data_IF_244519329920
#
_entry.id   IF_244519329920
#
_cell.length_a   1.000
_cell.length_b   1.000
_cell.length_c   1.000
_cell.angle_alpha   90.00
_cell.angle_beta   90.00
_cell.angle_gamma   90.00
#
_symmetry.space_group_name_H-M   'P 1'
#
loop_
_entity.id
_entity.type
_entity.pdbx_description
1 polymer ?
#
# COMPACT_ATOMS: atom_id res chain seq x y z
N UNK A 1 -14.35 -6.37 4.98
CA UNK A 1 -13.93 -7.02 3.49
C UNK A 1 -15.01 -7.06 2.51
N UNK A 2 -16.24 -8.22 2.94
CA UNK A 2 -16.85 -8.21 1.25
C UNK A 2 -18.08 -6.85 1.30
N UNK A 3 -18.66 -6.26 2.59
CA UNK A 3 -19.26 -5.48 2.78
C UNK A 3 -18.85 -4.11 1.87
N UNK A 4 -17.64 -3.95 2.23
CA UNK A 4 -16.67 -2.78 1.94
C UNK A 4 -16.44 -3.19 0.43
N UNK A 5 -16.23 -4.34 -0.25
CA UNK A 5 -15.81 -4.24 -1.24
C UNK A 5 -17.53 -3.86 -2.32
N UNK A 6 -18.59 -4.26 -1.66
CA UNK A 6 -19.63 -3.96 -1.75
C UNK A 6 -20.26 -2.58 -2.20
N UNK A 7 -19.90 -1.83 -0.93
CA UNK A 7 -19.66 -0.50 -1.47
C UNK A 7 -19.34 0.18 -2.25
N UNK A 8 -17.93 -0.15 -2.44
CA UNK A 8 -16.72 0.14 -3.30
C UNK A 8 -17.41 -0.10 -5.22
N UNK A 9 -18.72 -1.16 -4.85
CA UNK A 9 -18.86 -1.83 -6.37
C UNK A 9 -19.99 -0.57 -6.92
N UNK A 10 -21.22 -0.34 -6.04
CA UNK A 10 -22.11 0.74 -5.69
C UNK A 10 -21.62 2.23 -6.06
N UNK A 11 -20.37 2.51 -5.55
CA UNK A 11 -20.01 3.87 -6.02
C UNK A 11 -19.25 3.90 -7.26
N UNK A 12 -18.76 2.42 -7.72
CA UNK A 12 -18.34 2.13 -9.17
C UNK A 12 -19.69 1.80 -10.17
N UNK A 13 -20.72 2.30 -9.89
CA UNK A 13 -22.53 1.98 -10.38
C UNK A 13 -22.13 0.45 -11.48
N UNK A 14 -21.46 -0.41 -10.61
CA UNK A 14 -21.66 -1.56 -11.29
C UNK A 14 -22.96 -2.59 -9.85
N UNK A 15 -23.39 -2.52 -10.21
CA UNK A 15 -24.86 -3.06 -9.05
C UNK A 15 -25.27 -4.02 -9.23
N UNK A 16 -25.21 -4.95 -10.25
CA UNK A 16 -25.27 -6.53 -10.37
C UNK A 16 -23.55 -7.22 -9.82
N UNK A 17 -22.51 -6.67 -9.86
CA UNK A 17 -21.89 -7.24 -8.79
C UNK A 17 -21.90 -6.86 -7.25
N UNK A 18 -22.34 -6.31 -7.33
CA UNK A 18 -23.18 -5.48 -4.97
C UNK A 18 -24.16 -6.38 -5.15
N UNK A 19 -25.22 -7.00 -5.99
CA UNK A 19 -26.32 -8.02 -5.67
C UNK A 19 -25.46 -9.20 -5.22
N UNK A 20 -24.07 -9.69 -6.52
CA UNK A 20 -23.41 -11.01 -5.97
C UNK A 20 -23.06 -11.19 -4.65
N UNK A 21 -22.01 -9.94 -4.01
CA UNK A 21 -21.69 -9.91 -3.29
C UNK A 21 -22.57 -9.70 -1.24
N UNK A 22 -23.86 -9.29 -1.84
CA UNK A 22 -25.31 -9.46 -1.02
C UNK A 22 -25.13 -11.44 -0.39
N UNK A 23 -25.65 -12.20 -2.36
CA UNK A 23 -26.15 -13.06 -2.05
C UNK A 23 -24.95 -14.21 -1.16
N UNK A 24 -23.73 -13.62 -1.30
CA UNK A 24 -22.11 -14.18 -0.53
C UNK A 24 -22.38 -14.02 1.22
N UNK A 25 -22.97 -12.74 1.11
CA UNK A 25 -22.91 -11.84 2.48
C UNK A 25 -24.16 -12.93 3.26
N UNK A 26 -25.29 -13.04 2.74
CA UNK A 26 -26.40 -13.98 3.45
C UNK A 26 -26.13 -15.37 3.14
N UNK A 27 -25.11 -16.27 2.20
CA UNK A 27 -24.58 -17.38 2.46
C UNK A 27 -23.49 -17.62 3.63
N UNK A 28 -22.86 -16.40 4.03
CA UNK A 28 -21.50 -17.09 4.83
C UNK A 28 -22.66 -16.12 6.53
N UNK A 29 -23.30 -15.34 6.52
CA UNK A 29 -24.35 -14.93 7.33
C UNK A 29 -25.06 -16.03 8.39
N UNK A 30 -24.85 -17.34 7.71
CA UNK A 30 -25.20 -18.20 9.15
C UNK A 30 -24.56 -18.58 10.40
N UNK A 31 -23.14 -17.56 10.50
CA UNK A 31 -22.76 -17.94 11.98
C UNK A 31 -22.74 -16.86 12.76
N UNK A 32 -23.79 -16.72 13.69
CA UNK A 32 -23.93 -15.38 14.85
C UNK A 32 -22.69 -14.92 15.25
N UNK A 33 -21.98 -15.45 15.16
CA UNK A 33 -20.31 -14.69 15.80
C UNK A 33 -20.04 -13.71 14.79
N UNK A 34 -19.85 -14.26 13.09
CA UNK A 34 -19.37 -13.05 12.38
C UNK A 34 -20.16 -12.10 12.29
N UNK A 35 -21.64 -11.85 12.12
CA UNK A 35 -22.99 -11.04 11.99
C UNK A 35 -22.22 -9.72 13.24
N UNK A 36 -21.67 -10.17 14.60
CA UNK A 36 -21.38 -9.19 15.61
C UNK A 36 -20.68 -8.19 14.98
N UNK A 37 -19.24 -8.86 14.59
CA UNK A 37 -18.48 -7.84 14.02
C UNK A 37 -17.97 -7.34 13.02
N UNK A 38 -18.98 -7.30 12.15
CA UNK A 38 -19.35 -7.28 10.57
C UNK A 38 -20.36 -6.22 10.42
N UNK A 39 -21.14 -6.09 11.91
CA UNK A 39 -22.43 -5.49 11.82
C UNK A 39 -22.71 -3.86 11.04
N UNK A 40 -21.89 -3.15 11.41
CA UNK A 40 -21.73 -2.14 11.08
C UNK A 40 -21.57 -2.05 9.40
N UNK A 41 -20.03 -2.15 8.75
CA UNK A 41 -20.10 -2.69 7.76
C UNK A 41 -21.22 -3.09 6.50
N UNK A 42 -21.80 -4.61 7.15
CA UNK A 42 -23.09 -4.57 6.39
C UNK A 42 -24.21 -3.99 5.96
N UNK A 43 -24.35 -3.60 7.61
CA UNK A 43 -25.77 -2.06 7.72
C UNK A 43 -25.68 -1.03 6.51
N UNK A 44 -24.14 -0.48 6.66
CA UNK A 44 -23.48 0.40 5.77
C UNK A 44 -23.99 0.22 4.09
N UNK A 45 -23.79 -1.08 3.81
CA UNK A 45 -23.83 -2.04 2.47
C UNK A 45 -25.11 -1.88 2.36
N UNK A 46 -26.17 -2.42 3.30
CA UNK A 46 -27.40 -2.31 2.55
C UNK A 46 -28.29 -1.21 3.13
N UNK A 47 -27.59 -0.01 3.93
CA UNK A 47 -28.42 0.83 3.29
C UNK A 47 -28.34 1.86 1.76
N UNK A 48 -26.84 1.89 1.32
CA UNK A 48 -26.65 1.77 -0.03
C UNK A 48 -27.27 1.37 -0.87
N UNK A 49 -27.41 -0.12 -0.63
CA UNK A 49 -28.49 -0.46 -2.03
C UNK A 49 -29.79 -0.47 -1.72
N UNK A 50 -30.39 -0.54 -0.43
CA UNK A 50 -32.19 0.32 0.03
C UNK A 50 -31.98 1.27 -0.93
N UNK A 51 -30.87 2.30 -0.80
CA UNK A 51 -31.65 3.76 -1.22
C UNK A 51 -31.39 3.73 -2.80
N UNK A 52 -30.78 2.97 -3.26
CA UNK A 52 -30.41 2.72 -5.08
C UNK A 52 -31.54 1.82 -5.47
N UNK A 53 -32.16 1.27 -4.86
CA UNK A 53 -33.74 0.36 -4.91
C UNK A 53 -34.98 1.32 -4.76
N UNK A 54 -34.35 2.39 -4.12
CA UNK A 54 -35.39 3.45 -4.35
C UNK A 54 -36.55 3.25 -2.74
N UNK A 55 -36.14 2.01 -2.11
CA UNK A 55 -36.32 1.66 -0.50
C UNK A 55 -35.48 2.56 0.86
N UNK A 56 -36.38 3.81 0.70
CA UNK A 56 -35.55 4.73 1.52
C UNK A 56 -35.91 4.39 3.57
N UNK A 57 -37.11 3.86 3.48
CA UNK A 57 -37.37 3.42 4.70
C UNK A 57 -36.89 2.46 5.65
N UNK A 58 -36.31 1.20 4.29
CA UNK A 58 -35.16 0.11 4.76
C UNK A 58 -33.79 1.14 4.87
N UNK A 59 -33.05 1.93 4.18
CA UNK A 59 -31.84 2.50 3.99
C UNK A 59 -32.17 3.01 5.33
N UNK A 60 -33.56 3.74 5.86
CA UNK A 60 -32.77 4.78 7.21
C UNK A 60 -33.06 3.44 8.38
N UNK A 61 -33.30 2.48 8.18
CA UNK A 61 -33.31 1.41 9.53
C UNK A 61 -32.31 0.63 9.13
N UNK A 62 -31.47 0.62 8.49
CA UNK A 62 -29.83 0.00 8.13
C UNK A 62 -28.81 0.79 8.88
N UNK A 63 -29.09 2.19 8.50
CA UNK A 63 -28.28 3.41 8.82
C UNK A 63 -28.31 3.48 10.76
N UNK A 64 -29.86 3.23 10.66
CA UNK A 64 -30.18 3.34 12.59
C UNK A 64 -29.45 2.00 12.80
N UNK A 65 -29.67 0.54 12.42
CA UNK A 65 -28.54 -0.08 13.08
C UNK A 65 -26.89 -0.04 13.16
N UNK A 66 -26.73 0.81 11.97
CA UNK A 66 -25.31 0.99 12.27
C UNK A 66 -24.72 1.90 13.02
N UNK A 67 -26.07 2.73 13.08
CA UNK A 67 -25.13 3.91 14.18
C UNK A 67 -25.43 3.10 15.60
N UNK A 68 -26.02 2.23 16.10
CA UNK A 68 -26.30 1.75 17.23
C UNK A 68 -24.88 0.77 17.10
N UNK A 69 -24.60 -0.26 15.95
CA UNK A 69 -22.97 -0.79 16.34
C UNK A 69 -22.20 0.35 16.42
N UNK A 70 -21.91 1.47 16.31
CA UNK A 70 -21.17 1.99 16.82
C UNK A 70 -21.46 2.38 18.06
N UNK A 71 -22.32 2.33 18.70
CA UNK A 71 -22.34 2.29 20.24
C UNK A 71 -21.78 1.42 21.17
N UNK A 72 -22.15 0.23 20.49
CA UNK A 72 -21.26 -1.13 20.86
C UNK A 72 -19.40 -1.07 20.57
N UNK A 73 -19.49 -0.51 19.66
CA UNK A 73 -17.66 -0.84 19.06
C UNK A 73 -16.62 0.11 19.91
N UNK A 74 -15.90 -0.53 21.34
CA UNK A 74 -14.82 -0.37 21.57
C UNK A 74 -13.70 0.04 20.44
N UNK A 75 -13.47 -0.02 19.82
CA UNK A 75 -12.25 0.44 18.76
C UNK A 75 -12.46 1.15 17.28
N UNK A 76 -12.31 2.16 17.03
CA UNK A 76 -12.69 3.01 15.53
C UNK A 76 -11.52 2.66 14.45
N UNK A 77 -10.42 2.08 14.68
CA UNK A 77 -8.96 1.99 13.99
C UNK A 77 -9.55 0.66 13.46
N UNK A 78 -10.17 -0.06 13.98
CA UNK A 78 -10.64 -1.63 13.30
C UNK A 78 -11.90 -2.17 12.41
N UNK A 79 -12.72 -0.52 12.52
CA UNK A 79 -13.72 -0.49 11.53
C UNK A 79 -14.03 0.78 10.68
N UNK A 80 -12.31 1.20 10.15
CA UNK A 80 -12.02 2.95 9.92
C UNK A 80 -13.03 2.81 8.63
N UNK A 81 -12.48 1.93 7.88
CA UNK A 81 -12.76 2.04 6.01
C UNK A 81 -15.06 2.06 6.47
N UNK A 82 -15.29 1.02 7.55
CA UNK A 82 -16.91 0.88 7.44
C UNK A 82 -17.58 2.29 7.84
N UNK A 83 -16.76 2.97 8.87
CA UNK A 83 -17.35 4.20 9.06
C UNK A 83 -16.98 5.37 8.08
N UNK A 84 -16.23 5.43 7.43
CA UNK A 84 -15.60 6.21 6.26
C UNK A 84 -17.33 5.93 5.15
N UNK A 85 -17.14 4.78 4.83
CA UNK A 85 -18.40 4.53 4.25
C UNK A 85 -20.18 5.34 4.90
N UNK A 86 -20.51 4.99 6.45
CA UNK A 86 -21.31 5.92 6.69
C UNK A 86 -21.39 7.00 6.62
N UNK A 87 -20.09 7.76 7.15
CA UNK A 87 -19.82 9.30 7.14
C UNK A 87 -20.52 9.45 5.67
N UNK A 88 -19.89 8.70 4.88
CA UNK A 88 -19.97 9.71 3.30
C UNK A 88 -21.64 8.99 2.92
N UNK A 89 -21.86 8.14 3.30
CA UNK A 89 -23.72 8.40 3.26
C UNK A 89 -24.31 9.27 3.84
N UNK A 90 -24.25 9.13 4.93
CA UNK A 90 -25.20 10.43 5.81
C UNK A 90 -24.90 11.72 5.85
N UNK A 91 -23.50 11.74 4.81
CA UNK A 91 -23.50 13.09 4.23
C UNK A 91 -23.50 13.45 2.92
N UNK A 92 -24.34 12.82 2.17
CA UNK A 92 -24.88 12.52 0.92
C UNK A 92 -26.17 12.45 1.38
N UNK A 93 -26.66 12.10 2.03
CA UNK A 93 -28.00 12.13 2.55
C UNK A 93 -28.40 13.69 3.06
N UNK A 94 -27.15 13.97 4.04
CA UNK A 94 -27.40 15.56 4.12
C UNK A 94 -28.61 15.87 5.35
N UNK A 95 -28.70 14.88 6.35
CA UNK A 95 -30.30 15.06 7.31
C UNK A 95 -29.35 15.50 8.28
N UNK A 96 -29.40 16.32 8.90
CA UNK A 96 -28.91 16.68 10.05
C UNK A 96 -28.51 15.86 11.47
N UNK A 97 -30.01 15.41 11.72
CA UNK A 97 -30.38 14.54 12.84
C UNK A 97 -29.03 13.14 13.01
N UNK A 98 -29.12 12.86 11.75
CA UNK A 98 -28.30 11.51 11.73
C UNK A 98 -26.99 11.92 11.59
N UNK A 99 -26.28 12.72 11.02
CA UNK A 99 -25.22 13.03 11.01
C UNK A 99 -24.46 13.57 12.41
N UNK A 100 -25.88 14.28 13.32
CA UNK A 100 -25.61 14.57 14.50
C UNK A 100 -25.37 13.32 15.56
N UNK A 101 -26.11 12.72 15.36
CA UNK A 101 -26.07 11.23 16.59
C UNK A 101 -24.43 10.11 15.52
N UNK A 102 -24.37 10.52 14.48
CA UNK A 102 -23.26 9.49 14.11
C UNK A 102 -21.86 10.67 14.81
N UNK A 103 -21.88 11.73 14.79
CA UNK A 103 -20.94 12.23 14.92
C UNK A 103 -20.74 12.20 16.65
N UNK A 104 -21.78 12.09 17.70
CA UNK A 104 -22.05 12.20 18.95
C UNK A 104 -21.28 10.69 19.80
N UNK A 105 -21.84 9.64 18.61
CA UNK A 105 -21.00 8.17 18.50
C UNK A 105 -19.39 8.08 18.49
N UNK A 106 -19.27 8.80 17.44
CA UNK A 106 -17.54 8.81 17.01
C UNK A 106 -16.82 9.93 17.54
N UNK A 107 -16.66 10.80 17.57
CA UNK A 107 -15.91 12.09 18.12
C UNK A 107 -15.56 11.86 19.79
N UNK A 108 -16.43 11.00 20.55
CA UNK A 108 -15.35 10.63 21.85
C UNK A 108 -14.40 9.23 21.90
N UNK A 109 -14.99 8.32 20.67
CA UNK A 109 -13.99 7.37 20.39
C UNK A 109 -13.01 7.14 19.95
N UNK A 110 -12.83 8.56 18.91
CA UNK A 110 -11.83 9.19 18.25
C UNK A 110 -10.84 9.79 18.63
N UNK A 111 -11.37 10.61 19.57
CA UNK A 111 -10.35 11.08 20.77
C UNK A 111 -9.51 10.26 21.64
N UNK A 112 -10.36 9.41 22.54
CA UNK A 112 -9.34 8.45 23.10
C UNK A 112 -8.48 7.65 22.31
N UNK A 113 -8.85 7.13 21.46
CA UNK A 113 -7.85 6.47 20.48
C UNK A 113 -6.71 7.81 19.77
N UNK A 114 -6.83 8.98 19.94
CA UNK A 114 -6.11 10.09 19.35
C UNK A 114 -6.20 9.71 17.74
N UNK A 115 -7.21 9.43 17.43
CA UNK A 115 -7.36 9.49 15.67
C UNK A 115 -7.37 11.14 15.12
N UNK A 116 -6.27 11.84 15.04
CA UNK A 116 -6.40 12.97 14.24
C UNK A 116 -6.81 13.08 13.15
N UNK A 117 -6.73 12.13 12.45
CA UNK A 117 -7.25 12.04 10.77
C UNK A 117 -8.77 12.43 10.67
N UNK A 118 -9.35 11.08 11.96
CA UNK A 118 -10.95 10.75 11.92
C UNK A 118 -11.68 12.40 12.95
N UNK A 119 -10.66 12.58 13.79
CA UNK A 119 -11.29 14.01 14.26
C UNK A 119 -11.37 14.89 13.70
N UNK A 120 -10.57 15.55 12.42
CA UNK A 120 -10.53 16.81 11.84
C UNK A 120 -11.74 16.50 10.85
N UNK A 121 -12.25 15.27 10.11
CA UNK A 121 -13.18 14.83 9.19
C UNK A 121 -14.21 15.01 10.42
N UNK A 122 -14.57 14.59 11.42
CA UNK A 122 -15.87 14.39 12.14
C UNK A 122 -15.86 16.39 12.35
N UNK A 123 -15.08 17.15 12.92
CA UNK A 123 -15.08 18.28 13.52
C UNK A 123 -15.48 19.17 11.95
N UNK A 124 -14.92 18.96 11.14
CA UNK A 124 -15.46 19.48 9.75
C UNK A 124 -16.82 19.19 9.51
N UNK A 125 -17.48 17.82 9.70
CA UNK A 125 -18.73 17.66 9.31
C UNK A 125 -19.65 18.51 10.31
N UNK A 126 -19.05 18.38 11.78
CA UNK A 126 -19.81 19.11 12.54
C UNK A 126 -20.19 20.60 12.30
N UNK A 127 -19.14 21.44 11.86
CA UNK A 127 -19.19 22.85 12.00
C UNK A 127 -19.88 22.83 10.59
N UNK A 128 -20.03 22.02 9.68
CA UNK A 128 -20.66 22.35 8.11
C UNK A 128 -22.24 21.98 7.94
N UNK A 129 -22.85 21.02 8.91
CA UNK A 129 -24.23 20.76 8.90
C UNK A 129 -24.65 20.57 10.28
N UNK A 130 -23.73 20.89 11.35
CA UNK A 130 -24.61 21.49 13.00
C UNK A 130 -24.43 22.56 13.36
N UNK A 131 -24.10 23.57 12.31
CA UNK A 131 -23.37 24.68 12.51
C UNK A 131 -24.71 25.61 13.44
N UNK A 132 -25.63 25.43 12.69
CA UNK A 132 -27.18 26.05 13.17
C UNK A 132 -27.84 25.89 15.05
N UNK A 133 -27.33 24.87 14.74
CA UNK A 133 -27.84 24.04 16.34
C UNK A 133 -27.01 24.47 17.35
N UNK A 134 -25.79 24.78 17.16
CA UNK A 134 -24.40 25.21 17.90
C UNK A 134 -24.62 26.54 18.54
N UNK A 135 -24.46 26.81 20.21
CA UNK A 135 -23.52 28.31 20.35
C UNK A 135 -22.47 28.74 19.90
N UNK A 136 -22.70 30.02 19.94
CA UNK A 136 -20.94 30.72 19.23
C UNK A 136 -19.95 30.11 20.02
N UNK A 137 -19.96 30.07 21.25
CA UNK A 137 -18.90 29.33 22.02
C UNK A 137 -18.57 28.03 21.79
N UNK A 138 -19.29 26.88 21.50
CA UNK A 138 -19.48 25.66 20.95
C UNK A 138 -19.12 25.63 19.66
N UNK A 139 -19.45 26.35 18.79
CA UNK A 139 -18.73 26.70 17.32
C UNK A 139 -17.36 27.14 17.34
N UNK A 140 -17.12 28.21 18.38
CA UNK A 140 -15.85 28.67 18.04
C UNK A 140 -14.56 27.47 18.44
N UNK A 141 -14.98 27.06 19.77
CA UNK A 141 -14.28 25.78 20.36
C UNK A 141 -13.83 24.82 19.86
N UNK A 142 -15.31 24.09 18.76
CA UNK A 142 -14.69 23.42 17.82
C UNK A 142 -13.94 23.82 16.37
N UNK A 143 -13.94 24.80 16.25
CA UNK A 143 -13.22 25.81 15.04
C UNK A 143 -11.31 25.70 15.57
N UNK A 144 -11.73 25.89 16.66
CA UNK A 144 -9.70 26.36 17.71
C UNK A 144 -9.44 25.03 18.10
N UNK A 145 -10.40 23.77 18.22
CA UNK A 145 -9.68 22.51 18.01
C UNK A 145 -9.26 21.97 16.86
N UNK A 146 -9.78 22.52 15.67
CA UNK A 146 -10.39 21.81 14.46
C UNK A 146 -8.79 22.71 14.11
N UNK A 147 -8.62 23.57 14.10
CA UNK A 147 -7.03 24.26 13.21
C UNK A 147 -5.75 24.01 14.31
N UNK A 148 -5.96 23.61 15.64
CA UNK A 148 -4.88 23.24 16.07
C UNK A 148 -4.54 21.90 16.02
N UNK A 149 -5.59 20.94 15.79
CA UNK A 149 -5.37 19.39 15.18
C UNK A 149 -4.35 19.52 13.63
N UNK A 150 -5.48 20.67 13.17
CA UNK A 150 -4.86 20.45 11.64
C UNK A 150 -3.09 21.07 11.38
N UNK A 151 -2.59 21.90 12.27
CA UNK A 151 -1.57 22.54 12.37
C UNK A 151 -0.78 21.58 12.53
N UNK A 152 -1.04 20.93 14.23
CA UNK A 152 0.07 19.40 14.41
C UNK A 152 0.11 18.36 13.55
N UNK A 153 -0.43 18.15 12.80
CA UNK A 153 -1.13 17.14 11.49
C UNK A 153 -0.11 17.59 10.34
N UNK A 154 -0.47 18.66 10.08
CA UNK A 154 0.64 19.32 8.83
C UNK A 154 1.93 19.26 9.16
N UNK A 155 2.20 19.56 10.52
CA UNK A 155 3.71 19.64 11.10
C UNK A 155 4.14 18.07 10.77
N UNK A 156 3.41 17.17 11.41
CA UNK A 156 3.85 15.64 11.49
C UNK A 156 3.79 15.15 9.67
N UNK A 157 2.92 15.01 9.12
CA UNK A 157 2.90 14.73 8.17
C UNK A 157 3.80 15.33 7.07
N UNK A 158 4.18 16.30 6.58
CA UNK A 158 5.69 17.27 6.21
C UNK A 158 6.50 16.45 6.80
N UNK A 159 7.11 16.38 7.92
CA UNK A 159 8.16 15.74 8.71
C UNK A 159 8.12 13.61 8.33
N UNK A 160 7.13 13.61 8.31
CA UNK A 160 7.02 11.77 7.66
C UNK A 160 7.29 11.83 6.43
N UNK A 161 6.99 12.68 5.50
CA UNK A 161 6.93 13.27 3.74
C UNK A 161 8.80 12.98 3.54
N UNK A 162 9.32 14.23 4.52
CA UNK A 162 10.67 14.51 4.46
C UNK A 162 11.84 13.24 4.84
N UNK A 163 11.34 12.80 6.03
CA UNK A 163 11.97 12.01 6.10
C UNK A 163 12.18 10.39 5.24
N UNK A 164 10.73 10.46 4.49
CA UNK A 164 10.83 9.07 3.73
C UNK A 164 11.49 9.74 2.48
N UNK A 165 11.64 10.81 2.11
CA UNK A 165 12.24 11.50 1.08
C UNK A 165 14.07 11.09 1.29
N UNK A 166 14.22 11.76 2.49
CA UNK A 166 15.87 11.60 2.96
C UNK A 166 16.19 10.00 2.49
N UNK A 167 15.00 8.60 3.45
CA UNK A 167 15.64 7.82 3.39
C UNK A 167 15.23 7.00 1.87
N UNK A 168 14.93 7.03 1.12
CA UNK A 168 14.67 6.97 -0.39
C UNK A 168 16.22 7.27 -0.61
N UNK A 169 16.52 9.03 -1.06
CA UNK A 169 17.67 9.37 -1.33
C UNK A 169 18.85 8.45 -0.91
N UNK A 170 18.98 8.29 0.35
CA UNK A 170 20.13 7.30 0.86
C UNK A 170 19.96 5.99 0.46
N UNK A 171 19.23 5.51 0.28
CA UNK A 171 19.06 4.21 -0.66
C UNK A 171 19.35 4.01 -1.63
N UNK A 172 18.88 5.17 -2.75
CA UNK A 172 19.34 5.23 -4.46
C UNK A 172 20.93 5.48 -4.10
N UNK A 173 21.29 6.27 -3.32
CA UNK A 173 22.80 6.71 -2.85
C UNK A 173 23.82 5.35 -3.01
N UNK A 174 23.18 4.04 -2.01
CA UNK A 174 23.84 2.99 -1.37
C UNK A 174 23.87 2.23 -2.77
N UNK A 175 23.16 2.16 -3.38
CA UNK A 175 22.25 1.25 -4.96
C UNK A 175 23.29 1.85 -5.60
N UNK A 176 23.49 2.88 -6.01
CA UNK A 176 24.59 3.01 -7.34
C UNK A 176 25.83 3.59 -6.70
N UNK A 177 26.57 3.27 -5.36
CA UNK A 177 28.05 2.93 -4.59
C UNK A 177 28.11 1.40 -5.02
N UNK A 178 27.23 0.78 -4.48
CA UNK A 178 27.12 -1.22 -5.24
C UNK A 178 27.24 -1.53 -6.15
N UNK A 179 26.73 -1.01 -7.35
CA UNK A 179 26.75 -1.02 -8.67
C UNK A 179 28.02 -0.99 -9.22
N UNK A 180 28.67 0.62 -8.65
CA UNK A 180 30.07 0.91 -8.59
C UNK A 180 30.71 -0.15 -8.50
N UNK A 181 30.81 -0.12 -7.20
CA UNK A 181 31.86 -1.62 -6.47
C UNK A 181 31.79 -2.90 -7.10
N UNK A 182 30.46 -3.23 -8.17
CA UNK A 182 30.39 -4.41 -8.66
C UNK A 182 31.46 -4.63 -10.15
N UNK A 183 31.24 -3.46 -10.84
CA UNK A 183 31.84 -2.74 -11.54
C UNK A 183 33.17 -2.53 -11.69
N UNK A 184 33.40 -1.91 -10.69
CA UNK A 184 35.16 -2.34 -10.27
C UNK A 184 35.65 -3.70 -10.00
N UNK A 185 34.84 -4.41 -9.09
CA UNK A 185 35.26 -5.88 -8.91
C UNK A 185 35.20 -7.12 -10.47
N UNK A 186 34.36 -6.53 -10.89
CA UNK A 186 34.21 -7.50 -12.27
C UNK A 186 35.30 -6.77 -13.44
N UNK A 187 35.52 -5.36 -13.14
CA UNK A 187 36.82 -5.63 -14.08
C UNK A 187 38.23 -5.58 -13.37
N UNK A 188 38.50 -5.68 -12.16
CA UNK A 188 39.89 -6.11 -11.68
C UNK A 188 39.76 -8.01 -12.03
N UNK A 189 38.63 -8.63 -12.25
CA UNK A 189 38.31 -9.81 -12.18
C UNK A 189 38.59 -10.32 -13.82
N UNK A 190 38.40 -9.41 -14.54
CA UNK A 190 38.85 -9.58 -16.05
C UNK A 190 40.11 -9.16 -16.29
N UNK A 191 40.83 -8.44 -15.43
CA UNK A 191 42.07 -7.89 -15.58
C UNK A 191 43.01 -9.12 -15.10
N UNK A 192 42.30 -9.68 -14.15
CA UNK A 192 43.06 -10.55 -13.60
C UNK A 192 42.93 -11.89 -14.25
N UNK A 193 42.42 -12.47 -15.33
CA UNK A 193 41.89 -13.66 -16.20
C UNK A 193 42.54 -13.21 -17.49
N UNK A 194 42.75 -12.13 -18.00
CA UNK A 194 42.47 -11.98 -19.29
C UNK A 194 44.34 -10.65 -19.56
N UNK A 195 44.63 -11.03 -20.66
CA UNK A 195 45.87 -10.94 -21.22
C UNK A 195 45.36 -9.41 -21.19
N UNK A 196 45.97 -8.11 -21.51
CA UNK A 196 45.67 -6.78 -21.84
C UNK A 196 45.80 -6.43 -23.29
N UNK A 197 46.86 -7.46 -24.14
CA UNK A 197 46.66 -6.72 -25.03
C UNK A 197 45.76 -7.39 -26.42
N UNK A 198 45.55 -8.75 -25.75
CA UNK A 198 44.98 -9.58 -26.89
C UNK A 198 43.50 -10.02 -26.25
N UNK A 199 43.15 -9.74 -25.67
CA UNK A 199 41.59 -9.50 -24.47
C UNK A 199 41.74 -11.59 -24.35
N UNK A 200 42.74 -12.18 -24.60
CA UNK A 200 42.23 -13.49 -23.86
C UNK A 200 42.28 -14.05 -22.75
N UNK A 201 42.51 -15.38 -22.18
CA UNK A 201 42.97 -15.59 -21.35
C UNK A 201 44.30 -15.64 -20.88
N UNK A 202 44.91 -14.94 -20.08
CA UNK A 202 46.42 -14.69 -19.33
C UNK A 202 46.51 -16.56 -19.29
N UNK A 203 48.05 -16.63 -19.48
CA UNK A 203 48.70 -18.00 -19.06
C UNK A 203 47.93 -18.78 -18.03
N UNK A 204 48.08 -17.86 -16.78
CA UNK A 204 47.39 -18.50 -15.15
C UNK A 204 46.14 -18.69 -15.61
N UNK A 205 44.95 -18.56 -15.94
CA UNK A 205 43.82 -18.47 -16.03
C UNK A 205 43.61 -19.88 -17.37
N UNK A 206 43.86 -20.15 -18.32
CA UNK A 206 44.13 -20.75 -19.04
C UNK A 206 44.26 -21.95 -18.85
N UNK A 207 45.63 -22.06 -17.72
CA UNK A 207 46.31 -23.78 -17.49
C UNK A 207 45.25 -23.85 -16.17
N UNK A 208 44.21 -22.65 -15.48
CA UNK A 208 43.44 -23.28 -15.03
C UNK A 208 42.22 -24.01 -14.93
N UNK A 209 41.97 -22.62 -16.26
CA UNK A 209 40.58 -23.49 -17.24
C UNK A 209 41.00 -25.05 -17.77
N UNK A 210 41.83 -25.32 -18.74
CA UNK A 210 42.16 -26.49 -19.02
C UNK A 210 42.27 -27.73 -17.82
N UNK A 211 42.81 -27.48 -16.52
CA UNK A 211 42.70 -28.63 -15.51
C UNK A 211 41.39 -28.77 -15.34
N UNK A 212 40.63 -27.56 -14.89
CA UNK A 212 38.86 -27.81 -15.11
C UNK A 212 37.95 -28.70 -16.00
N UNK A 213 38.48 -28.55 -17.28
CA UNK A 213 38.08 -28.86 -18.56
C UNK A 213 38.11 -30.74 -18.13
N UNK A 214 39.97 -30.73 -18.43
CA UNK A 214 40.12 -32.12 -18.38
C UNK A 214 39.82 -33.02 -17.15
N UNK A 215 39.45 -32.19 -16.12
CA UNK A 215 38.71 -32.67 -15.30
C UNK A 215 37.58 -33.44 -15.28
N UNK A 216 36.26 -32.00 -15.87
CA UNK A 216 35.24 -32.73 -16.76
C UNK A 216 34.97 -33.67 -17.74
N UNK A 217 36.17 -33.73 -18.14
CA UNK A 217 36.11 -34.86 -19.34
C UNK A 217 36.10 -36.20 -19.08
N UNK A 218 37.64 -35.99 -17.68
CA UNK A 218 37.66 -37.58 -17.69
C UNK A 218 36.43 -37.88 -16.47
N UNK A 219 35.70 -37.36 -15.86
CA UNK A 219 35.00 -37.59 -15.26
C UNK A 219 33.24 -37.73 -15.68
N UNK A 220 33.25 -37.62 -17.01
CA UNK A 220 31.94 -37.79 -17.95
C UNK A 220 32.56 -38.31 -19.10
N UNK A 221 33.77 -39.20 -19.03
CA UNK A 221 34.07 -39.57 -20.21
C UNK A 221 33.70 -39.30 -21.84
N UNK A 222 34.26 -37.67 -21.99
CA UNK A 222 34.26 -37.04 -22.76
C UNK A 222 35.52 -37.01 -23.70
N UNK A 223 35.68 -36.94 -24.94
CA UNK A 223 36.80 -36.81 -25.66
C UNK A 223 37.47 -34.82 -25.23
N UNK A 224 38.83 -34.77 -25.13
CA UNK A 224 39.31 -33.70 -24.92
C UNK A 224 40.14 -32.85 -26.02
N UNK A 225 39.92 -32.26 -27.21
CA UNK A 225 40.96 -32.04 -28.17
C UNK A 225 41.69 -30.54 -27.46
N UNK A 226 43.19 -30.25 -28.06
CA UNK A 226 43.64 -29.19 -28.24
C UNK A 226 44.67 -28.84 -29.14
N UNK A 227 44.25 -27.84 -29.95
CA UNK A 227 44.84 -26.98 -30.88
C UNK A 227 45.70 -25.95 -30.28
N UNK A 228 47.17 -26.15 -30.79
CA UNK A 228 48.07 -24.82 -30.45
C UNK A 228 48.47 -24.67 -31.50
N UNK A 229 48.67 -23.29 -32.02
CA UNK A 229 48.94 -22.37 -33.01
C UNK A 229 50.44 -21.36 -32.37
N UNK A 230 51.27 -21.36 -33.15
CA UNK A 230 52.62 -20.79 -33.43
C UNK A 230 52.70 -19.22 -34.33
N UNK A 231 52.56 -18.42 -33.83
CA UNK A 231 53.06 -17.30 -35.35
C UNK A 231 54.48 -17.07 -35.45
N UNK A 232 55.44 -17.42 -34.44
CA UNK A 232 56.72 -16.96 -34.59
C UNK A 232 57.20 -16.94 -36.20
N UNK A 233 57.31 -17.66 -37.09
CA UNK A 233 57.74 -17.63 -38.01
C UNK A 233 57.67 -16.64 -38.90
N UNK A 234 56.91 -15.97 -38.73
CA UNK A 234 56.39 -14.32 -39.84
C UNK A 234 57.38 -13.73 -39.99
N UNK A 235 58.56 -13.42 -39.21
CA UNK A 235 59.26 -12.21 -38.55
C UNK A 235 60.94 -12.49 -39.52
N UNK A 236 60.95 -13.61 -39.98
CA UNK A 236 62.16 -14.24 -40.26
C UNK A 236 62.90 -13.95 -41.76
N UNK A 237 61.63 -13.08 -42.62
CA UNK A 237 62.02 -13.27 -43.98
C UNK A 237 62.92 -12.27 -44.77
N UNK A 238 62.69 -11.01 -44.10
CA UNK A 238 62.98 -9.17 -44.71
C UNK A 238 63.91 -8.71 -44.04
N UNK A 239 64.79 -9.25 -43.82
CA UNK A 239 66.42 -9.16 -43.48
C UNK A 239 67.32 -9.68 -44.30
N UNK A 240 67.49 -9.71 -45.35
CA UNK A 240 68.20 -9.78 -46.57
C UNK A 240 68.09 -9.30 -47.83
N UNK A 241 68.33 -7.98 -47.67
CA UNK A 241 68.91 -7.70 -49.28
C UNK A 241 69.23 -5.53 -48.35
#
# INVERSE_FOLDING_TARGET
MLAEYGCCLLHLHMDDEAEKVLCKLEETGQSKEVIRETRLGVNVFLAYLAERNGDRKKAEEHVRTAVMALEDMTQVSSEYDSIQNLLQYVEKIGKTEQIEEVLNCLEPKAAIEQNKSLLLQLLSLRMRYCSSRMTPEEFKQSADTFFHLKDSWELTENSQVMYMMELRKRLQTAEEEQKEQERKRNRLLYQADHDELTGLYNKRSLNRYLEDVFEDCLLNEKELGILFLDICLLYTSDAAD
#
